data_IF_134962219992
#
_entry.id   IF_134962219992
#
_cell.length_a   1.000
_cell.length_b   1.000
_cell.length_c   1.000
_cell.angle_alpha   90.00
_cell.angle_beta   90.00
_cell.angle_gamma   90.00
#
_symmetry.space_group_name_H-M   'P 1'
#
loop_
_entity.id
_entity.type
_entity.pdbx_description
1 polymer ?
#
# COMPACT_ATOMS: atom_id res chain seq x y z
N UNK A 1 19.44 -10.20 14.96
CA UNK A 1 18.45 -9.06 15.16
C UNK A 1 17.31 -9.05 16.46
N UNK A 2 17.51 -7.87 17.31
CA UNK A 2 16.31 -8.01 17.95
C UNK A 2 15.22 -7.64 16.88
N UNK A 3 14.05 -8.56 17.38
CA UNK A 3 12.09 -8.00 16.88
C UNK A 3 12.22 -6.50 17.25
N UNK A 4 11.15 -6.12 15.67
CA UNK A 4 10.78 -5.12 16.23
C UNK A 4 9.41 -5.15 17.25
N UNK A 5 9.49 -3.80 18.17
CA UNK A 5 8.83 -4.08 19.42
C UNK A 5 7.90 -2.82 19.11
N UNK A 6 6.54 -2.85 18.75
CA UNK A 6 5.61 -2.30 18.90
C UNK A 6 4.86 -1.48 20.14
N UNK A 7 5.09 0.00 19.82
CA UNK A 7 4.62 0.85 20.55
C UNK A 7 3.10 1.28 20.08
N UNK A 8 2.22 1.73 22.27
CA UNK A 8 1.06 2.00 21.89
C UNK A 8 1.11 3.70 21.50
N UNK A 9 0.28 3.84 20.21
CA UNK A 9 0.41 5.47 19.97
C UNK A 9 -0.37 5.72 20.97
N UNK A 10 -0.18 7.77 21.04
CA UNK A 10 -0.77 8.47 21.99
C UNK A 10 -2.36 8.81 22.25
N UNK A 11 -2.81 8.66 21.40
CA UNK A 11 -4.32 8.48 21.04
C UNK A 11 -5.16 7.48 20.94
N UNK A 12 -4.43 6.37 21.72
CA UNK A 12 -5.05 4.51 21.24
C UNK A 12 -6.33 4.15 22.05
N UNK A 13 -7.51 3.24 21.49
CA UNK A 13 -8.13 3.15 22.01
C UNK A 13 -8.21 1.88 23.40
N UNK A 14 -9.16 1.95 24.22
CA UNK A 14 -8.57 1.09 25.37
C UNK A 14 -8.24 -0.30 25.41
N UNK A 15 -8.47 -0.67 23.74
CA UNK A 15 -8.16 -2.51 24.09
C UNK A 15 -6.61 -2.46 23.20
N UNK A 16 -6.20 -1.63 22.82
CA UNK A 16 -4.57 -1.11 22.37
C UNK A 16 -3.17 -2.15 22.77
N UNK A 17 -3.89 -1.56 24.15
CA UNK A 17 -2.65 -2.34 24.73
C UNK A 17 -2.32 -4.28 24.43
N UNK A 18 -3.35 -4.70 24.68
CA UNK A 18 -3.67 -6.29 24.51
C UNK A 18 -3.30 -6.45 23.21
N UNK A 19 -3.76 -5.50 21.75
CA UNK A 19 -3.41 -5.90 20.26
C UNK A 19 -1.84 -5.84 20.31
N UNK A 20 -1.58 -4.43 20.80
CA UNK A 20 0.08 -4.52 20.54
C UNK A 20 0.60 -5.82 21.33
N UNK A 21 0.32 -6.20 22.49
CA UNK A 21 0.69 -7.72 23.15
C UNK A 21 0.46 -8.40 22.24
N UNK A 22 -0.55 -9.06 21.65
CA UNK A 22 -0.61 -10.04 20.87
C UNK A 22 0.05 -10.18 19.64
N UNK A 23 0.20 -8.89 18.73
CA UNK A 23 1.46 -8.18 17.84
C UNK A 23 2.68 -8.65 18.16
N UNK A 24 3.26 -8.18 19.04
CA UNK A 24 4.50 -8.30 19.43
C UNK A 24 5.08 -9.75 19.61
N UNK A 25 4.04 -10.57 20.20
CA UNK A 25 4.15 -12.10 20.37
C UNK A 25 4.14 -12.52 19.03
N UNK A 26 4.18 -12.01 18.16
CA UNK A 26 4.50 -12.77 16.30
C UNK A 26 5.10 -12.25 16.09
N UNK A 27 5.68 -10.78 16.23
CA UNK A 27 6.54 -9.83 15.74
C UNK A 27 8.31 -10.05 16.30
N UNK A 28 8.03 -10.76 17.43
CA UNK A 28 9.29 -10.42 18.48
C UNK A 28 10.08 -11.43 18.01
N UNK A 29 11.54 -11.53 18.11
CA UNK A 29 12.44 -12.48 18.61
C UNK A 29 12.75 -13.76 19.36
N UNK A 30 11.32 -13.68 20.39
CA UNK A 30 10.97 -15.06 20.96
C UNK A 30 11.53 -16.35 20.44
N UNK A 31 11.84 -17.55 21.24
CA UNK A 31 11.58 -18.44 20.94
C UNK A 31 10.61 -19.09 20.68
N UNK A 32 9.51 -18.90 21.55
CA UNK A 32 8.23 -19.06 21.47
C UNK A 32 7.48 -18.03 20.60
N UNK A 33 7.08 -17.92 19.41
CA UNK A 33 6.43 -16.76 18.59
C UNK A 33 5.38 -17.46 18.63
N UNK A 34 4.24 -16.65 18.79
CA UNK A 34 3.02 -17.19 18.58
C UNK A 34 2.78 -17.29 17.05
N UNK A 35 2.04 -18.19 16.54
CA UNK A 35 1.57 -18.00 14.89
C UNK A 35 0.86 -17.18 14.65
N UNK A 36 0.67 -16.99 13.24
CA UNK A 36 -0.03 -16.03 12.60
C UNK A 36 -1.71 -16.14 12.67
N UNK A 37 -1.81 -17.38 13.03
CA UNK A 37 -3.30 -18.15 12.95
C UNK A 37 -3.59 -17.91 14.61
N UNK A 38 -3.02 -18.26 15.31
CA UNK A 38 -2.85 -17.94 16.92
C UNK A 38 -3.32 -16.56 17.48
N UNK A 39 -2.60 -15.64 16.90
CA UNK A 39 -2.95 -14.10 17.25
C UNK A 39 -4.23 -13.96 16.47
N UNK A 40 -4.62 -14.44 15.12
CA UNK A 40 -5.91 -13.91 14.59
C UNK A 40 -6.90 -14.39 15.16
N UNK A 41 -6.78 -15.23 16.00
CA UNK A 41 -7.99 -15.89 17.17
C UNK A 41 -7.82 -15.07 18.32
N UNK A 42 -6.73 -15.01 18.69
CA UNK A 42 -6.60 -13.95 20.24
C UNK A 42 -7.47 -12.42 19.64
N UNK A 43 -6.77 -11.69 18.34
CA UNK A 43 -7.75 -10.83 18.01
C UNK A 43 -8.93 -10.88 18.16
N UNK A 44 -9.88 -12.00 17.03
CA UNK A 44 -11.07 -12.27 17.12
C UNK A 44 -12.10 -11.92 18.41
N UNK A 45 -11.08 -13.17 19.39
CA UNK A 45 -11.46 -13.06 20.52
C UNK A 45 -11.51 -12.22 21.42
N UNK A 46 -10.63 -11.12 21.17
CA UNK A 46 -10.68 -9.22 21.97
C UNK A 46 -12.08 -8.77 20.89
N UNK A 47 -12.28 -9.02 19.65
CA UNK A 47 -13.21 -8.47 18.67
C UNK A 47 -14.77 -9.14 19.74
N UNK A 48 -14.83 -10.35 20.21
CA UNK A 48 -15.94 -10.92 20.63
C UNK A 48 -16.02 -10.26 22.06
N UNK A 49 -15.51 -10.28 22.52
CA UNK A 49 -16.21 -9.42 24.24
C UNK A 49 -16.45 -8.64 23.86
N UNK A 50 -15.98 -7.35 22.52
CA UNK A 50 -16.13 -5.90 22.63
C UNK A 50 -17.80 -6.13 21.84
N UNK A 51 -17.80 -6.86 21.04
CA UNK A 51 -18.87 -7.00 20.47
C UNK A 51 -20.03 -7.65 21.31
N UNK A 52 -19.93 -8.41 22.17
CA UNK A 52 -21.21 -8.87 23.07
C UNK A 52 -21.24 -7.81 24.32
N UNK A 53 -20.50 -7.50 24.73
CA UNK A 53 -20.92 -6.06 25.71
C UNK A 53 -21.45 -4.80 24.73
N UNK A 54 -20.76 -4.29 23.54
CA UNK A 54 -21.64 -3.17 22.84
C UNK A 54 -22.75 -3.70 21.96
N UNK A 55 -23.38 -4.59 21.29
CA UNK A 55 -23.75 -4.93 20.45
C UNK A 55 -23.78 -4.74 19.06
N UNK A 56 -22.45 -4.27 18.99
CA UNK A 56 -22.61 -3.29 17.80
C UNK A 56 -21.13 -3.51 17.17
N UNK A 57 -20.20 -3.47 16.05
CA UNK A 57 -18.89 -4.21 15.76
C UNK A 57 -17.97 -2.78 14.85
N UNK A 58 -18.92 -1.82 14.79
CA UNK A 58 -18.23 -0.66 13.71
C UNK A 58 -17.26 0.22 14.66
N UNK A 59 -17.44 0.60 15.97
CA UNK A 59 -16.43 1.14 16.53
C UNK A 59 -15.64 0.27 16.63
N UNK A 60 -15.58 -0.04 17.00
CA UNK A 60 -14.47 -1.67 17.78
C UNK A 60 -13.16 -1.30 16.19
N UNK A 61 -14.30 -1.99 14.78
CA UNK A 61 -13.59 -2.12 13.77
C UNK A 61 -12.80 -0.71 13.28
N UNK A 62 -13.28 -0.15 13.36
CA UNK A 62 -12.74 1.44 13.08
C UNK A 62 -11.22 1.55 13.50
N UNK A 63 -11.61 1.81 15.30
CA UNK A 63 -10.28 2.25 15.43
C UNK A 63 -8.89 0.79 15.89
N UNK A 64 -9.56 0.08 15.48
CA UNK A 64 -8.81 -1.44 15.46
C UNK A 64 -7.87 -1.10 14.12
N UNK A 65 -8.79 -0.73 12.79
CA UNK A 65 -8.01 -0.74 11.55
C UNK A 65 -6.81 0.26 11.84
N UNK A 66 -7.87 1.67 12.44
CA UNK A 66 -6.51 2.63 12.62
C UNK A 66 -5.68 2.78 13.56
N UNK A 67 -5.25 1.70 14.54
CA UNK A 67 -4.18 1.28 15.40
C UNK A 67 -3.12 0.28 14.47
N UNK A 68 -4.09 -0.82 13.85
CA UNK A 68 -3.29 -1.61 13.16
C UNK A 68 -2.42 -0.69 11.80
N UNK A 69 -2.97 0.17 10.99
CA UNK A 69 -1.78 1.25 10.69
C UNK A 69 -1.24 1.99 11.53
N UNK A 70 -1.66 2.24 12.28
CA UNK A 70 -0.18 3.02 13.28
C UNK A 70 0.89 2.32 13.45
N UNK A 71 0.43 0.83 13.78
CA UNK A 71 1.46 0.14 14.33
C UNK A 71 2.24 -0.62 12.90
N UNK A 72 1.59 -0.32 11.88
CA UNK A 72 2.66 -0.53 10.46
C UNK A 72 3.47 0.80 10.11
N UNK A 73 2.94 2.15 10.78
CA UNK A 73 4.11 2.95 10.72
C UNK A 73 5.74 2.58 11.18
N UNK A 74 5.64 1.87 11.96
CA UNK A 74 6.91 1.69 13.19
C UNK A 74 7.95 0.49 12.41
N UNK A 75 7.30 -0.34 11.48
CA UNK A 75 8.04 -1.13 11.00
C UNK A 75 8.53 -1.52 9.82
N UNK A 76 10.08 -1.27 9.66
CA UNK A 76 10.56 -1.13 8.82
C UNK A 76 10.00 -1.84 7.47
N UNK A 77 9.78 -1.41 6.06
CA UNK A 77 8.97 -1.30 4.94
C UNK A 77 10.22 -2.66 4.67
N UNK A 78 10.94 -3.20 4.19
CA UNK A 78 12.25 -4.27 4.03
C UNK A 78 12.32 -5.54 5.08
N UNK A 79 11.47 -5.23 6.02
CA UNK A 79 11.71 -6.28 7.38
C UNK A 79 11.04 -7.18 7.09
N UNK A 80 11.02 -8.55 7.62
CA UNK A 80 10.20 -9.97 7.66
C UNK A 80 9.52 -9.50 8.80
N UNK A 81 9.03 -8.38 9.24
CA UNK A 81 7.74 -7.56 10.43
C UNK A 81 6.82 -7.41 10.08
N UNK A 82 7.07 -6.88 8.50
CA UNK A 82 6.07 -6.19 7.36
C UNK A 82 5.10 -7.78 7.39
N UNK A 83 5.49 -9.18 7.03
CA UNK A 83 5.41 -10.18 6.19
C UNK A 83 4.55 -10.66 7.40
N UNK A 84 4.80 -10.81 8.62
CA UNK A 84 4.62 -11.47 9.67
C UNK A 84 2.86 -10.68 9.99
N UNK A 85 3.05 -9.13 9.79
CA UNK A 85 1.53 -8.76 9.97
C UNK A 85 0.58 -8.94 9.59
N UNK A 86 0.87 -8.60 8.24
CA UNK A 86 0.55 -8.96 6.97
C UNK A 86 -0.33 -11.04 6.66
N UNK A 87 1.06 -11.32 7.54
CA UNK A 87 -0.01 -12.80 8.00
C UNK A 87 -1.03 -12.94 8.86
N UNK A 88 -0.97 -12.09 9.62
CA UNK A 88 -2.02 -12.11 10.99
C UNK A 88 -2.98 -11.58 9.73
N UNK A 89 -3.26 -10.76 9.46
CA UNK A 89 -3.90 -10.13 8.80
C UNK A 89 -5.10 -11.08 7.58
N UNK A 90 -4.23 -11.71 6.74
CA UNK A 90 -4.64 -13.14 5.93
C UNK A 90 -5.30 -13.80 6.90
N UNK A 91 -4.59 -13.75 8.77
CA UNK A 91 -5.30 -15.15 9.11
C UNK A 91 -6.56 -14.73 9.57
N UNK A 92 -6.82 -13.74 9.92
CA UNK A 92 -7.93 -12.95 10.37
C UNK A 92 -9.30 -12.98 9.38
N UNK A 93 -8.61 -12.75 7.81
CA UNK A 93 -9.65 -12.55 6.82
C UNK A 93 -10.13 -14.23 6.56
N UNK A 94 -9.09 -15.06 7.01
CA UNK A 94 -9.65 -16.56 6.65
C UNK A 94 -10.49 -17.33 8.20
N UNK A 95 -10.59 -16.79 9.03
CA UNK A 95 -11.69 -16.80 10.05
C UNK A 95 -12.57 -17.47 9.45
N UNK A 96 -13.90 -18.49 10.06
CA UNK A 96 -15.12 -18.41 9.41
C UNK A 96 -15.77 -17.04 9.85
N UNK A 97 -16.32 -16.90 8.67
CA UNK A 97 -17.31 -15.71 8.43
C UNK A 97 -18.31 -15.64 9.19
N UNK A 98 -18.57 -14.66 10.15
CA UNK A 98 -19.21 -14.29 10.94
C UNK A 98 -20.32 -12.87 10.74
N UNK A 99 -21.02 -12.86 10.66
CA UNK A 99 -22.31 -11.49 10.32
C UNK A 99 -22.38 -10.76 11.91
N UNK A 100 -21.86 -9.79 11.61
CA UNK A 100 -22.15 -8.79 12.70
C UNK A 100 -22.56 -7.18 12.33
N UNK A 101 -23.40 -6.90 13.43
CA UNK A 101 -24.10 -5.43 13.19
C UNK A 101 -23.28 -4.54 13.42
N UNK A 102 -22.93 -3.44 12.38
CA UNK A 102 -21.98 -2.59 12.25
C UNK A 102 -22.56 -1.03 13.40
N UNK A 103 -23.87 -1.16 13.39
CA UNK A 103 -24.86 0.33 14.12
C UNK A 103 -25.26 1.15 13.48
N UNK A 104 -25.82 1.61 13.77
CA UNK A 104 -26.49 2.94 12.72
C UNK A 104 -25.71 4.04 12.37
N UNK A 105 -24.72 4.86 13.60
CA UNK A 105 -23.75 5.44 13.10
C UNK A 105 -22.39 4.83 11.56
N UNK A 106 -22.59 3.76 11.41
CA UNK A 106 -21.46 3.31 10.83
C UNK A 106 -21.97 2.67 9.18
N UNK A 107 -23.63 2.05 9.42
CA UNK A 107 -24.24 1.21 8.62
C UNK A 107 -24.51 2.62 7.06
N UNK A 108 -23.87 2.30 5.96
CA UNK A 108 -24.61 3.46 5.27
C UNK A 108 -25.26 2.26 3.77
N UNK A 109 -26.67 3.04 3.31
CA UNK A 109 -27.33 2.64 2.36
C UNK A 109 -27.78 0.72 2.73
N UNK A 110 -28.06 0.40 3.69
CA UNK A 110 -28.82 -0.66 4.01
C UNK A 110 -28.34 -1.97 4.37
N UNK A 111 -26.87 -1.63 4.30
CA UNK A 111 -25.61 -2.91 4.57
C UNK A 111 -25.30 -2.90 6.33
N UNK A 112 -26.25 -2.53 7.05
CA UNK A 112 -26.42 -2.22 8.82
C UNK A 112 -25.48 -4.07 9.28
N UNK A 113 -25.11 -4.67 8.07
CA UNK A 113 -24.43 -5.86 8.68
C UNK A 113 -23.23 -6.33 7.60
N UNK A 114 -22.02 -6.79 7.89
CA UNK A 114 -21.12 -7.00 7.52
C UNK A 114 -20.64 -8.60 8.12
N UNK A 115 -19.91 -9.83 7.14
CA UNK A 115 -19.28 -10.65 7.80
C UNK A 115 -17.80 -10.12 7.76
N UNK A 116 -18.04 -10.04 9.32
CA UNK A 116 -16.62 -9.90 10.38
C UNK A 116 -15.38 -10.33 9.87
N UNK A 117 -14.30 -9.80 9.38
CA UNK A 117 -12.93 -10.25 8.78
C UNK A 117 -12.67 -10.57 7.58
N UNK A 118 -14.12 -11.07 6.73
CA UNK A 118 -13.79 -11.31 5.37
C UNK A 118 -14.08 -9.56 4.61
N UNK A 119 -13.60 -9.12 3.79
CA UNK A 119 -13.00 -8.62 3.07
C UNK A 119 -12.77 -6.97 3.99
N UNK A 120 -12.33 -7.61 5.25
CA UNK A 120 -11.50 -6.33 5.68
C UNK A 120 -12.54 -5.04 6.04
N UNK A 121 -13.58 -5.03 6.68
CA UNK A 121 -14.87 -4.18 6.66
C UNK A 121 -13.85 -2.65 7.17
N UNK A 122 -14.15 -1.24 6.60
CA UNK A 122 -13.55 -0.26 6.92
C UNK A 122 -12.05 -0.19 7.05
N UNK A 123 -11.23 -1.12 6.35
CA UNK A 123 -10.15 -1.18 6.56
C UNK A 123 -9.29 0.18 5.03
N UNK A 124 -10.46 0.11 4.04
CA UNK A 124 -9.63 0.75 3.05
C UNK A 124 -10.10 2.23 3.20
N UNK A 125 -10.94 2.62 4.34
CA UNK A 125 -11.67 3.53 4.91
C UNK A 125 -10.24 4.32 6.01
N UNK A 126 -10.01 4.18 6.36
CA UNK A 126 -9.13 3.90 7.68
C UNK A 126 -7.41 4.10 6.71
N UNK A 127 -7.31 3.23 6.10
CA UNK A 127 -5.92 3.52 5.24
C UNK A 127 -5.93 4.47 4.92
N UNK A 128 -6.82 4.95 4.02
CA UNK A 128 -7.00 6.54 3.12
C UNK A 128 -6.67 7.69 3.92
N UNK A 129 -6.96 7.72 5.35
CA UNK A 129 -7.26 8.51 6.23
C UNK A 129 -5.59 8.55 6.94
N UNK A 130 -5.50 7.49 7.35
CA UNK A 130 -3.70 7.26 7.76
C UNK A 130 -3.03 7.48 7.02
N UNK A 131 -2.82 7.69 5.70
CA UNK A 131 -1.75 8.07 4.10
C UNK A 131 -2.39 9.56 3.94
N UNK A 132 -3.23 9.75 4.87
CA UNK A 132 -3.48 11.23 4.31
C UNK A 132 -2.70 11.95 5.72
N UNK A 133 -2.33 11.09 6.58
CA UNK A 133 -1.31 12.04 7.42
C UNK A 133 0.44 12.03 7.83
N UNK A 134 0.99 11.37 6.52
CA UNK A 134 1.82 10.81 6.04
C UNK A 134 2.16 11.44 4.79
N UNK A 135 3.49 12.34 5.46
CA UNK A 135 3.89 13.31 3.90
C UNK A 135 4.80 13.13 3.29
N UNK A 136 5.13 12.64 2.12
CA UNK A 136 6.35 12.07 1.63
C UNK A 136 7.02 13.48 0.97
N UNK A 137 6.69 14.50 0.78
CA UNK A 137 7.28 16.19 0.81
C UNK A 137 7.55 16.95 2.02
N UNK A 138 7.44 15.88 2.85
CA UNK A 138 8.15 16.91 4.47
C UNK A 138 9.86 16.63 4.40
N UNK A 139 10.56 17.56 4.53
CA UNK A 139 12.31 17.61 5.20
C UNK A 139 12.20 16.38 6.11
N UNK A 140 11.43 16.00 6.95
CA UNK A 140 11.53 15.08 8.15
C UNK A 140 11.86 13.36 7.54
N UNK A 141 12.94 13.14 7.54
CA UNK A 141 13.23 12.15 7.33
C UNK A 141 12.92 10.36 7.98
N UNK A 142 12.72 11.10 9.43
CA UNK A 142 11.67 9.82 9.81
C UNK A 142 10.08 9.70 9.65
N UNK A 143 9.59 10.82 9.06
CA UNK A 143 8.05 10.61 8.20
C UNK A 143 8.47 10.42 6.57
N UNK A 144 9.29 10.25 6.22
CA UNK A 144 9.34 9.65 4.79
C UNK A 144 9.55 8.33 5.11
N UNK A 145 10.12 7.84 6.11
CA UNK A 145 10.36 6.59 6.34
C UNK A 145 8.98 5.70 6.92
N UNK A 146 8.13 6.43 7.80
CA UNK A 146 6.98 5.98 8.02
C UNK A 146 5.77 6.15 6.36
N UNK A 147 5.89 7.22 6.05
CA UNK A 147 4.88 7.01 4.45
C UNK A 147 5.21 5.46 3.83
N UNK A 148 6.91 5.31 3.75
CA UNK A 148 7.68 4.10 3.12
C UNK A 148 6.90 2.60 3.87
N UNK A 149 6.95 2.60 4.72
CA UNK A 149 6.81 1.59 5.77
C UNK A 149 5.11 1.51 5.31
N UNK A 150 4.14 2.24 5.75
CA UNK A 150 2.76 2.13 5.50
C UNK A 150 2.34 1.85 3.92
N UNK A 151 3.31 2.48 2.94
CA UNK A 151 3.06 1.90 1.81
C UNK A 151 3.30 0.03 1.60
N UNK A 152 4.35 -0.14 1.90
CA UNK A 152 4.83 -1.72 2.38
C UNK A 152 3.87 -2.49 2.50
N UNK A 153 3.65 -2.25 3.41
CA UNK A 153 2.64 -3.04 4.26
C UNK A 153 1.02 -3.00 3.44
N UNK A 154 0.67 -2.14 2.80
CA UNK A 154 -0.48 -1.67 2.17
C UNK A 154 -0.44 -2.96 0.35
N UNK A 155 0.82 -2.54 -0.05
CA UNK A 155 1.40 -3.75 -1.21
C UNK A 155 1.02 -5.33 -1.12
N UNK A 156 1.74 -5.53 0.16
CA UNK A 156 1.52 -6.72 0.73
C UNK A 156 -0.07 -7.35 0.60
N UNK A 157 -0.93 -6.86 1.73
CA UNK A 157 -2.31 -6.53 1.69
C UNK A 157 -2.61 -6.77 0.40
N UNK A 158 -2.15 -5.84 -0.74
CA UNK A 158 -2.96 -5.72 -1.96
C UNK A 158 -2.36 -6.76 -2.87
N UNK A 159 -1.44 -7.62 -2.42
CA UNK A 159 -0.39 -8.35 -3.48
C UNK A 159 -1.77 -10.10 -2.50
N UNK A 160 -2.01 -10.15 -1.55
CA UNK A 160 -2.77 -11.44 -0.76
C UNK A 160 -4.09 -11.11 -2.07
N UNK A 161 -4.79 -10.16 -2.23
CA UNK A 161 -5.78 -9.76 -2.58
C UNK A 161 -7.43 -9.49 -2.09
N UNK A 162 -6.77 -9.11 -0.57
CA UNK A 162 -7.33 -9.02 0.37
C UNK A 162 -8.49 -7.39 0.05
N UNK A 163 -7.64 -6.59 -0.40
CA UNK A 163 -8.39 -5.07 -0.77
C UNK A 163 -7.88 -5.05 -1.94
N UNK A 164 -8.53 -4.04 -2.48
CA UNK A 164 -8.19 -3.33 -4.06
C UNK A 164 -7.79 -2.14 -3.36
N UNK A 165 -6.04 -2.33 -3.52
CA UNK A 165 -5.70 -1.25 -3.67
C UNK A 165 -5.00 -0.70 -4.56
N UNK A 166 -4.90 -0.65 -6.23
CA UNK A 166 -4.89 -0.36 -7.22
C UNK A 166 -4.53 0.81 -7.20
N UNK A 167 -5.34 1.65 -7.18
CA UNK A 167 -5.25 2.97 -6.92
C UNK A 167 -4.26 3.80 -6.13
N UNK A 168 -3.63 2.90 -4.80
CA UNK A 168 -2.25 3.53 -4.64
C UNK A 168 -0.79 2.98 -4.83
N UNK A 169 -0.97 1.64 -5.62
CA UNK A 169 -0.05 1.37 -6.65
C UNK A 169 -0.11 2.04 -7.69
N UNK A 170 -0.74 2.58 -8.56
CA UNK A 170 -0.36 3.73 -10.00
C UNK A 170 -0.19 5.32 -8.96
N UNK A 171 -0.47 5.47 -7.86
CA UNK A 171 -0.03 6.39 -7.72
C UNK A 171 1.56 6.37 -7.07
N UNK A 172 2.21 5.40 -6.70
CA UNK A 172 3.55 5.02 -6.11
C UNK A 172 3.66 5.12 -7.52
N UNK A 173 3.84 4.27 -8.50
CA UNK A 173 4.57 3.98 -9.63
C UNK A 173 4.54 5.45 -10.42
N UNK A 174 3.32 6.25 -10.74
CA UNK A 174 3.61 7.25 -11.32
C UNK A 174 4.52 8.26 -10.78
N UNK A 175 4.32 8.30 -9.70
CA UNK A 175 5.49 9.59 -8.49
C UNK A 175 6.86 9.10 -8.71
N UNK A 176 7.12 7.87 -9.21
CA UNK A 176 8.62 7.43 -9.00
C UNK A 176 8.97 7.11 -10.79
N UNK A 177 8.22 6.94 -11.60
CA UNK A 177 8.42 6.38 -12.63
C UNK A 177 7.86 7.09 -14.08
N UNK A 178 6.73 7.98 -13.97
CA UNK A 178 6.34 8.40 -14.98
C UNK A 178 6.11 9.66 -15.40
N UNK A 179 8.05 10.24 -15.05
CA UNK A 179 8.42 11.56 -15.38
C UNK A 179 8.09 12.81 -14.29
N UNK A 180 8.77 14.03 -14.59
CA UNK A 180 8.22 14.78 -14.04
C UNK A 180 8.27 16.11 -15.02
N UNK A 181 7.19 17.30 -14.87
CA UNK A 181 6.74 18.12 -15.35
C UNK A 181 7.02 19.57 -15.09
N UNK A 182 8.34 20.48 -15.54
CA UNK A 182 8.09 21.51 -15.76
C UNK A 182 7.69 22.83 -16.42
N UNK A 183 5.89 23.62 -15.60
CA UNK A 183 5.59 24.42 -16.36
C UNK A 183 6.77 25.67 -17.10
N UNK A 184 6.54 25.48 -18.32
CA UNK A 184 6.94 26.91 -19.06
C UNK A 184 6.01 28.23 -19.08
N UNK A 185 6.28 29.25 -18.62
CA UNK A 185 5.17 30.20 -18.90
C UNK A 185 5.74 31.01 -20.56
N UNK A 186 4.06 30.56 -21.17
CA UNK A 186 4.06 31.19 -21.96
C UNK A 186 4.81 30.45 -23.13
N UNK A 187 4.95 28.92 -22.97
CA UNK A 187 5.11 28.02 -23.55
C UNK A 187 4.41 26.60 -23.66
N UNK A 188 4.80 25.39 -24.45
CA UNK A 188 4.42 24.53 -23.86
C UNK A 188 5.25 23.75 -22.53
N UNK A 189 4.50 22.91 -21.67
CA UNK A 189 5.15 22.61 -20.31
C UNK A 189 6.63 21.46 -21.42
N UNK A 190 7.36 21.31 -20.22
CA UNK A 190 8.38 20.69 -20.72
C UNK A 190 8.40 19.42 -20.03
N UNK A 191 8.46 18.17 -20.49
CA UNK A 191 8.35 16.97 -19.72
C UNK A 191 9.78 16.53 -19.19
N UNK A 192 10.33 16.10 -18.14
CA UNK A 192 11.84 15.61 -18.02
C UNK A 192 11.46 14.05 -17.72
N UNK A 193 12.17 13.58 -18.74
CA UNK A 193 12.04 11.82 -18.27
C UNK A 193 13.51 11.38 -17.58
N UNK A 194 14.93 12.20 -17.23
CA UNK A 194 15.77 11.71 -16.23
C UNK A 194 15.24 11.21 -14.84
N UNK A 195 15.79 10.14 -14.74
CA UNK A 195 14.71 9.59 -13.28
C UNK A 195 15.94 10.52 -12.30
N UNK A 196 16.73 11.46 -12.61
CA UNK A 196 17.47 12.05 -11.58
C UNK A 196 16.56 13.24 -11.04
N UNK A 197 16.08 13.83 -12.32
CA UNK A 197 14.83 14.60 -12.03
C UNK A 197 13.69 14.54 -10.96
N UNK A 198 13.17 13.29 -10.86
CA UNK A 198 12.43 13.11 -9.42
C UNK A 198 12.87 13.57 -8.23
N UNK A 199 11.80 13.99 -7.71
CA UNK A 199 12.78 14.20 -6.27
C UNK A 199 12.56 13.43 -5.57
N UNK A 200 13.52 13.11 -4.41
CA UNK A 200 13.36 11.75 -3.24
C UNK A 200 13.16 10.70 -4.15
N UNK A 201 14.01 10.61 -5.41
CA UNK A 201 13.72 9.33 -6.43
C UNK A 201 14.06 8.06 -5.72
N UNK A 202 15.50 7.78 -4.90
CA UNK A 202 15.34 6.97 -4.06
C UNK A 202 13.98 6.28 -3.01
N UNK A 203 13.83 7.13 -2.32
CA UNK A 203 12.38 7.03 -1.60
C UNK A 203 11.09 6.25 -2.49
N UNK A 204 10.69 7.13 -3.60
CA UNK A 204 9.79 6.69 -4.29
C UNK A 204 10.19 5.50 -5.15
N UNK A 205 11.12 4.98 -5.75
CA UNK A 205 11.73 4.01 -6.10
C UNK A 205 11.38 2.80 -5.28
N UNK A 206 11.56 3.03 -3.93
CA UNK A 206 11.45 2.05 -2.99
C UNK A 206 10.60 1.83 -2.96
N UNK A 207 9.50 2.87 -2.92
CA UNK A 207 8.00 2.79 -2.49
C UNK A 207 7.33 2.12 -3.74
N UNK A 208 7.74 2.61 -4.71
CA UNK A 208 7.11 1.94 -6.26
C UNK A 208 7.09 0.42 -6.15
N UNK A 209 8.74 0.20 -6.17
CA UNK A 209 9.48 -1.59 -6.14
C UNK A 209 8.77 -2.41 -5.24
N UNK A 210 8.48 -1.52 -4.04
CA UNK A 210 7.54 -2.81 -2.78
C UNK A 210 5.96 -3.04 -3.79
N UNK A 211 5.54 -2.35 -4.50
CA UNK A 211 4.19 -2.49 -5.15
C UNK A 211 4.34 -3.64 -6.04
N UNK A 212 5.65 -3.09 -7.05
CA UNK A 212 5.63 -4.54 -7.74
C UNK A 212 6.13 -5.76 -7.65
N UNK A 213 6.73 -5.92 -6.29
CA UNK A 213 7.67 -6.94 -5.51
C UNK A 213 6.30 -7.98 -4.70
N UNK A 214 5.07 -6.94 -4.06
CA UNK A 214 4.41 -7.60 -3.26
C UNK A 214 2.98 -7.97 -4.34
N UNK A 215 2.28 -6.75 -4.76
CA UNK A 215 1.52 -6.71 -5.43
C UNK A 215 1.48 -6.75 -7.02
N UNK A 216 2.48 -6.78 -7.92
CA UNK A 216 2.83 -6.71 -9.56
C UNK A 216 1.95 -7.65 -10.13
N UNK A 217 2.07 -9.16 -9.51
CA UNK A 217 1.27 -10.34 -9.74
C UNK A 217 -0.39 -10.03 -10.17
N UNK A 218 -0.97 -9.11 -9.61
CA UNK A 218 -2.26 -8.59 -9.00
C UNK A 218 -2.71 -7.70 -10.46
N UNK A 219 -1.54 -6.88 -10.46
CA UNK A 219 -1.79 -5.65 -11.45
C UNK A 219 -1.52 -6.35 -12.71
N UNK A 220 -0.22 -7.04 -13.09
CA UNK A 220 -0.14 -7.50 -14.98
C UNK A 220 -0.92 -7.98 -15.05
N UNK A 221 -1.19 -7.93 -16.61
CA UNK A 221 -2.35 -8.59 -17.44
C UNK A 221 -3.71 -8.10 -17.42
N UNK A 222 -3.62 -7.43 -16.63
CA UNK A 222 -5.39 -6.87 -16.85
C UNK A 222 -4.89 -5.20 -17.43
N UNK A 223 -6.26 -5.02 -18.13
CA UNK A 223 -6.71 -3.71 -19.14
C UNK A 223 -8.31 -2.88 -18.60
N UNK A 224 -7.86 -2.07 -17.73
CA UNK A 224 -9.33 -1.82 -17.19
C UNK A 224 -8.99 -0.19 -16.33
N UNK A 225 -9.72 0.65 -16.37
CA UNK A 225 -10.19 2.24 -15.79
C UNK A 225 -10.00 1.82 -14.20
N UNK A 226 -8.93 2.68 -13.61
CA UNK A 226 -8.75 2.47 -11.87
C UNK A 226 -9.39 3.85 -11.53
N UNK A 227 -10.40 4.22 -11.22
CA UNK A 227 -11.21 5.46 -10.93
C UNK A 227 -10.31 5.81 -9.37
N UNK A 228 -10.43 7.29 -9.97
CA UNK A 228 -9.03 7.77 -8.81
C UNK A 228 -7.56 7.68 -9.14
N UNK A 229 -7.33 6.75 -10.19
CA UNK A 229 -6.03 6.78 -10.55
C UNK A 229 -5.87 8.56 -11.47
N UNK A 230 -4.27 8.72 -11.41
CA UNK A 230 -3.64 9.71 -11.99
C UNK A 230 -2.49 9.00 -13.33
N UNK A 231 -2.45 10.24 -13.85
CA UNK A 231 -1.56 9.91 -14.78
C UNK A 231 -0.74 10.59 -15.03
N UNK A 232 0.76 10.26 -15.33
CA UNK A 232 2.06 11.27 -15.20
C UNK A 232 2.55 11.94 -16.68
N UNK A 233 3.44 12.63 -16.67
CA UNK A 233 3.64 13.44 -17.82
C UNK A 233 3.71 12.31 -19.06
N UNK A 234 4.51 11.16 -18.43
CA UNK A 234 5.34 10.41 -19.92
C UNK A 234 4.02 9.39 -20.25
N UNK A 235 2.72 8.77 -19.39
CA UNK A 235 1.72 8.25 -20.33
C UNK A 235 1.09 9.32 -20.78
N UNK A 236 0.47 11.00 -20.64
CA UNK A 236 0.05 11.64 -21.65
C UNK A 236 0.45 11.54 -22.74
N UNK A 237 -0.53 11.88 -23.95
CA UNK A 237 -0.06 12.63 -25.23
C UNK A 237 0.05 14.03 -25.33
N UNK A 238 0.86 14.48 -26.62
CA UNK A 238 1.20 15.69 -26.47
C UNK A 238 -0.30 16.33 -27.18
N UNK A 239 -0.32 17.42 -26.90
CA UNK A 239 -1.64 18.32 -27.16
C UNK A 239 -2.12 17.86 -28.78
N UNK A 240 -1.10 18.03 -29.70
CA UNK A 240 -1.20 17.88 -31.24
C UNK A 240 -1.98 16.11 -31.21
N UNK A 241 -1.47 15.18 -30.50
CA UNK A 241 -1.57 13.77 -30.96
C UNK A 241 -3.10 13.82 -30.04
N UNK A 242 -3.16 14.31 -28.62
CA UNK A 242 -4.16 13.89 -28.14
C UNK A 242 -5.18 14.92 -28.51
N UNK A 243 -5.54 15.75 -29.21
CA UNK A 243 -6.37 16.70 -30.13
C UNK A 243 -7.20 15.63 -31.13
N UNK A 244 -6.00 14.87 -32.07
CA UNK A 244 -6.17 14.09 -32.91
C UNK A 244 -6.93 13.05 -32.43
N UNK A 245 -6.66 12.19 -31.47
CA UNK A 245 -7.12 11.14 -31.43
C UNK A 245 -8.28 10.95 -30.17
N UNK A 246 -8.23 12.69 -29.38
CA UNK A 246 -9.78 12.57 -28.65
C UNK A 246 -9.75 11.91 -27.62
N UNK A 247 -8.63 11.94 -26.85
CA UNK A 247 -8.13 11.23 -25.83
C UNK A 247 -6.62 12.24 -25.02
N UNK A 248 -6.55 11.84 -23.83
CA UNK A 248 -5.45 12.52 -23.28
C UNK A 248 -4.31 11.93 -23.01
N UNK A 249 -4.64 10.38 -23.14
CA UNK A 249 -3.85 9.05 -22.54
C UNK A 249 -3.54 8.45 -23.65
N UNK A 250 -1.96 7.64 -23.74
CA UNK A 250 -1.19 6.71 -24.59
C UNK A 250 -2.44 5.23 -24.48
N UNK A 251 -2.96 5.26 -23.53
CA UNK A 251 -4.10 4.04 -23.40
C UNK A 251 -4.64 4.28 -21.96
N UNK A 252 -5.16 3.25 -21.05
CA UNK A 252 -6.28 2.91 -20.03
C UNK A 252 -5.48 4.93 -19.01
N UNK A 253 -6.44 4.83 -18.22
CA UNK A 253 -6.60 5.73 -17.37
C UNK A 253 -6.59 4.67 -15.77
N UNK A 254 -5.31 3.81 -16.23
CA UNK A 254 -5.29 2.51 -14.84
C UNK A 254 -4.47 1.76 -15.05
N UNK A 255 -4.76 0.65 -15.17
CA UNK A 255 -3.67 -0.48 -15.93
C UNK A 255 -4.39 -1.31 -17.07
N UNK A 256 -2.74 -1.15 -17.62
CA UNK A 256 -3.07 -1.83 -19.27
C UNK A 256 -1.65 -2.35 -19.70
N UNK A 257 -1.53 -3.28 -20.28
CA UNK A 257 -0.05 -3.98 -20.89
C UNK A 257 0.84 -2.88 -21.39
N UNK A 258 0.40 -1.77 -21.60
CA UNK A 258 1.46 -0.85 -22.30
C UNK A 258 1.81 0.55 -21.55
N UNK A 259 0.77 0.31 -20.54
CA UNK A 259 1.47 1.40 -19.16
C UNK A 259 2.34 0.03 -18.11
N UNK A 260 2.39 -1.05 -17.69
CA UNK A 260 3.10 -1.65 -17.20
C UNK A 260 4.81 -1.98 -18.30
N UNK A 261 4.54 -2.29 -18.96
CA UNK A 261 6.11 -1.86 -20.24
C UNK A 261 6.86 -0.71 -19.96
N UNK A 262 5.88 0.68 -20.31
CA UNK A 262 6.33 1.68 -19.66
C UNK A 262 6.76 1.76 -18.25
N UNK A 263 6.42 1.08 -17.36
CA UNK A 263 6.86 1.13 -15.44
C UNK A 263 8.32 0.00 -15.74
N UNK A 264 8.29 -0.21 -16.38
CA UNK A 264 9.22 -1.84 -16.44
C UNK A 264 10.35 -0.95 -16.78
N UNK A 265 10.42 -0.34 -18.54
CA UNK A 265 11.01 0.42 -18.94
C UNK A 265 11.82 1.47 -17.74
N UNK A 266 10.93 2.30 -17.37
CA UNK A 266 11.23 3.29 -16.36
C UNK A 266 11.88 2.78 -15.20
N UNK A 267 11.93 1.53 -14.76
CA UNK A 267 12.61 0.60 -13.51
C UNK A 267 14.03 0.45 -14.18
N UNK A 268 14.28 0.14 -15.24
CA UNK A 268 15.64 -0.13 -16.07
C UNK A 268 16.28 1.40 -16.02
N UNK A 269 15.77 2.34 -16.68
CA UNK A 269 16.49 3.77 -16.74
C UNK A 269 16.99 3.86 -15.61
N UNK A 270 16.21 3.80 -14.44
CA UNK A 270 16.48 4.32 -12.84
C UNK A 270 17.41 3.05 -12.28
N UNK A 271 17.60 2.02 -12.83
CA UNK A 271 18.75 0.79 -12.52
C UNK A 271 19.98 1.57 -13.13
N UNK A 272 19.88 1.74 -14.25
CA UNK A 272 20.89 2.21 -15.17
C UNK A 272 21.63 3.68 -15.17
N UNK A 273 21.05 4.71 -14.36
CA UNK A 273 21.00 5.67 -14.41
C UNK A 273 22.38 6.20 -13.40
N UNK A 274 23.45 7.02 -13.50
CA UNK A 274 24.35 7.24 -13.09
C UNK A 274 24.47 8.11 -11.87
N UNK A 275 23.78 9.17 -11.77
CA UNK A 275 23.64 10.27 -11.06
C UNK A 275 22.59 10.10 -10.02
N UNK A 276 21.98 8.43 -9.49
CA UNK A 276 20.95 7.91 -8.90
C UNK A 276 21.48 7.37 -7.63
N UNK A 277 21.02 7.83 -7.21
CA UNK A 277 21.94 6.78 -5.35
C UNK A 277 22.03 5.33 -5.80
N UNK A 278 22.98 4.46 -5.38
CA UNK A 278 23.05 3.22 -5.15
C UNK A 278 21.48 2.73 -4.61
N UNK A 279 21.04 3.13 -3.10
CA UNK A 279 19.61 2.54 -2.87
C UNK A 279 18.58 2.85 -4.28
N UNK A 280 18.12 3.31 -4.72
CA UNK A 280 17.18 3.65 -6.13
C UNK A 280 17.49 2.68 -7.17
N UNK A 281 18.60 2.20 -7.47
CA UNK A 281 19.54 1.69 -8.35
C UNK A 281 18.98 -0.17 -7.94
N UNK A 282 19.21 -0.23 -6.96
CA UNK A 282 19.03 -1.54 -6.54
C UNK A 282 17.51 -1.98 -6.16
N UNK A 283 16.79 -1.43 -6.09
CA UNK A 283 15.43 -1.24 -5.64
C UNK A 283 14.81 -1.49 -6.91
N UNK A 284 15.38 -0.64 -7.83
CA UNK A 284 14.78 -0.52 -9.58
C UNK A 284 15.29 -1.67 -10.19
N UNK A 285 16.21 -2.16 -10.07
CA UNK A 285 16.83 -3.81 -10.34
C UNK A 285 15.97 -5.11 -9.61
N UNK A 286 15.51 -4.86 -8.38
CA UNK A 286 14.93 -5.56 -7.80
C UNK A 286 13.28 -5.83 -8.64
N UNK A 287 12.99 -4.50 -8.64
CA UNK A 287 11.58 -4.48 -8.99
C UNK A 287 11.25 -4.90 -10.58
N UNK A 288 12.30 -4.39 -11.55
CA UNK A 288 12.74 -4.51 -13.20
C UNK A 288 12.58 -6.70 -12.96
N UNK A 289 13.83 -6.78 -12.32
CA UNK A 289 13.62 -8.66 -12.50
C UNK A 289 12.29 -9.16 -11.81
N UNK A 290 11.45 -8.52 -10.75
CA UNK A 290 9.91 -9.07 -10.81
C UNK A 290 9.20 -8.87 -11.68
N UNK A 291 9.04 -7.94 -12.49
CA UNK A 291 8.31 -7.50 -13.65
C UNK A 291 8.94 -8.78 -14.81
N UNK A 292 10.01 -8.92 -14.72
CA UNK A 292 10.16 -9.95 -15.46
C UNK A 292 9.80 -11.60 -15.24
N UNK A 293 10.30 -11.63 -14.06
CA UNK A 293 9.40 -13.19 -13.49
C UNK A 293 7.91 -12.82 -13.90
N UNK A 294 7.07 -12.03 -13.53
CA UNK A 294 5.85 -11.84 -13.37
C UNK A 294 5.37 -12.73 -15.01
N UNK A 295 5.95 -11.36 -15.70
CA UNK A 295 5.42 -11.47 -17.25
C UNK A 295 6.01 -13.46 -17.74
N UNK A 296 6.60 -14.08 -17.32
CA UNK A 296 6.83 -15.23 -17.50
C UNK A 296 5.86 -16.44 -16.53
N UNK A 297 5.40 -15.66 -16.09
CA UNK A 297 4.16 -16.34 -14.83
C UNK A 297 4.20 -16.55 -13.62
N UNK A 298 5.54 -16.22 -12.89
CA UNK A 298 6.13 -15.95 -11.72
C UNK A 298 4.64 -15.38 -10.80
N UNK A 299 4.57 -15.79 -9.76
CA UNK A 299 3.66 -15.04 -8.72
C UNK A 299 4.67 -14.14 -7.71
#
# INVERSE_FOLDING_TARGET
MSGVQLQIPGDAPAFAGQVVEILNSVLGSSSQKLSSVDAAKAIDELFNQHYQKDGTAGSFLWWFWDLVHDLALQIPYNSQEQERLTAVIKSLHNLPPKTVSLGQEWGSDGADSVPVWTGLPMFANTFREKLDTVNLQTSEEQDKQKAANLQAYAARVAGLGLVPFEIYAIWALVDALEGTMKPIRGGPDEVDSDPSAVPDISLKVAIAANWIKFAGHRLHGRDEEVHGATAGPLWKLDKKEAVKLRRKLRGTDGLCPERWALWKERFAAVRDAKDVDDAARENARAAFDVMEQIEQGGK
#
